data_IF_065051234001
#
_entry.id   IF_065051234001
#
_cell.length_a   1.000
_cell.length_b   1.000
_cell.length_c   1.000
_cell.angle_alpha   90.00
_cell.angle_beta   90.00
_cell.angle_gamma   90.00
#
_symmetry.space_group_name_H-M   'P 1'
#
loop_
_entity.id
_entity.type
_entity.pdbx_description
1 polymer ?
#
# COMPACT_ATOMS: atom_id res chain seq x y z
N UNK A 1 -15.20 33.86 -11.93
CA UNK A 1 -13.88 33.92 -12.70
C UNK A 1 -13.34 32.30 -12.61
N UNK A 2 -13.44 31.73 -13.58
CA UNK A 2 -13.44 30.35 -13.75
C UNK A 2 -11.71 30.28 -14.38
N UNK A 3 -10.52 29.90 -13.57
CA UNK A 3 -9.30 29.41 -14.17
C UNK A 3 -9.06 28.07 -14.28
N UNK A 4 -9.67 26.99 -15.26
CA UNK A 4 -9.26 25.74 -15.26
C UNK A 4 -7.48 25.75 -15.67
N UNK A 5 -6.86 25.05 -14.68
CA UNK A 5 -5.30 24.76 -14.92
C UNK A 5 -5.14 23.23 -14.59
N UNK A 6 -5.27 22.77 -16.00
CA UNK A 6 -5.01 21.75 -16.52
C UNK A 6 -3.17 21.60 -16.28
N UNK A 7 -2.47 20.69 -15.78
CA UNK A 7 -1.13 20.35 -16.03
C UNK A 7 -0.26 19.92 -15.18
N UNK A 8 -0.57 18.62 -14.52
CA UNK A 8 0.67 17.51 -14.13
C UNK A 8 1.91 17.92 -14.33
N UNK A 9 3.08 18.49 -13.63
CA UNK A 9 4.34 18.05 -13.43
C UNK A 9 4.94 19.17 -12.67
N UNK A 10 5.38 18.91 -11.62
CA UNK A 10 6.98 19.31 -11.18
C UNK A 10 6.84 20.59 -10.18
N UNK A 11 6.20 20.32 -9.05
CA UNK A 11 6.04 21.76 -7.95
C UNK A 11 7.11 21.83 -7.66
N UNK A 12 8.16 21.98 -7.43
CA UNK A 12 9.61 22.04 -6.48
C UNK A 12 9.15 23.03 -5.22
N UNK A 13 9.67 22.87 -4.31
CA UNK A 13 9.63 23.54 -3.08
C UNK A 13 9.06 25.12 -3.04
N UNK A 14 9.58 25.55 -3.84
CA UNK A 14 9.79 27.68 -4.04
C UNK A 14 8.62 27.59 -4.87
N UNK A 15 8.39 26.65 -5.37
CA UNK A 15 6.61 27.18 -6.31
C UNK A 15 5.25 26.93 -5.19
N UNK A 16 5.77 25.99 -4.08
CA UNK A 16 4.48 25.87 -3.33
C UNK A 16 4.95 27.00 -2.41
N UNK A 17 5.75 27.23 -1.57
CA UNK A 17 5.74 29.08 -0.96
C UNK A 17 5.56 29.93 -1.98
N UNK A 18 5.51 30.50 -2.90
CA UNK A 18 5.47 31.25 -3.71
C UNK A 18 3.48 31.00 -4.07
N UNK A 19 2.89 30.07 -4.18
CA UNK A 19 1.30 29.71 -3.90
C UNK A 19 0.87 29.94 -2.44
N UNK A 20 1.48 29.77 -1.28
CA UNK A 20 1.35 29.98 0.29
C UNK A 20 1.44 31.09 0.72
N UNK A 21 2.14 31.50 -0.18
CA UNK A 21 2.51 33.47 -0.01
C UNK A 21 1.37 34.28 -0.67
N UNK A 22 0.64 33.86 -1.56
CA UNK A 22 -0.33 34.59 -2.56
C UNK A 22 -1.55 33.99 -1.55
N UNK A 23 -1.93 32.91 -1.07
CA UNK A 23 -2.44 32.76 -0.38
C UNK A 23 -2.88 33.26 0.68
N UNK A 24 -1.67 33.89 1.74
CA UNK A 24 -1.49 34.82 2.96
C UNK A 24 -1.66 36.02 2.74
N UNK A 25 -1.72 36.46 1.56
CA UNK A 25 -1.61 38.02 0.86
C UNK A 25 -3.42 38.31 0.46
N UNK A 26 -4.00 37.15 0.47
CA UNK A 26 -5.61 37.53 0.03
C UNK A 26 -6.08 37.36 1.46
N UNK A 27 -5.56 36.84 2.62
CA UNK A 27 -6.54 36.75 3.48
C UNK A 27 -5.96 37.90 4.42
N UNK A 28 -5.06 38.93 4.23
CA UNK A 28 -4.88 39.73 4.83
C UNK A 28 -5.90 41.33 5.43
N UNK A 29 -6.76 40.88 4.06
CA UNK A 29 -7.90 41.72 4.32
C UNK A 29 -9.41 41.73 5.15
N UNK A 30 -9.02 40.42 5.96
CA UNK A 30 -10.23 40.13 6.27
C UNK A 30 -10.23 39.70 7.86
N UNK A 31 -8.77 39.90 8.16
CA UNK A 31 -9.00 39.55 9.64
C UNK A 31 -8.19 40.45 10.59
N UNK A 32 -9.30 41.63 11.20
CA UNK A 32 -8.63 42.16 12.17
C UNK A 32 -9.76 41.26 13.48
N UNK A 33 -8.38 40.70 14.34
CA UNK A 33 -9.44 40.09 15.02
C UNK A 33 -8.40 38.47 15.77
N UNK A 34 -7.96 38.46 15.60
CA UNK A 34 -6.78 37.20 16.14
C UNK A 34 -5.63 37.05 16.22
N UNK A 35 -4.66 37.54 17.01
CA UNK A 35 -3.35 37.70 17.31
C UNK A 35 -3.24 37.15 17.96
N UNK A 36 -2.77 35.37 18.07
CA UNK A 36 -2.64 34.50 19.31
C UNK A 36 -1.82 33.32 18.35
N UNK A 37 -2.25 32.89 17.12
CA UNK A 37 -1.54 32.01 15.91
C UNK A 37 -0.68 32.11 15.38
N UNK A 38 -0.08 33.14 14.76
CA UNK A 38 0.88 33.31 14.23
C UNK A 38 2.28 33.32 15.00
N UNK A 39 2.15 33.00 16.11
CA UNK A 39 4.24 32.95 16.76
C UNK A 39 4.37 31.16 16.53
N UNK A 40 3.17 30.58 16.91
CA UNK A 40 3.40 28.81 16.84
C UNK A 40 3.70 28.28 15.03
N UNK A 41 2.83 28.78 14.17
CA UNK A 41 3.00 28.31 12.78
C UNK A 41 4.67 29.44 12.14
N UNK A 42 4.76 30.43 12.20
CA UNK A 42 5.93 31.04 11.94
C UNK A 42 7.41 29.93 12.64
N UNK A 43 7.28 29.57 13.69
CA UNK A 43 8.35 28.31 14.29
C UNK A 43 7.96 27.47 13.55
N UNK A 44 7.38 26.86 13.27
CA UNK A 44 7.10 25.44 12.40
C UNK A 44 7.46 25.48 11.19
N UNK A 45 7.48 26.52 10.50
CA UNK A 45 8.01 26.96 9.06
C UNK A 45 9.27 27.19 9.09
N UNK A 46 9.72 27.97 10.31
CA UNK A 46 11.45 27.86 10.42
C UNK A 46 11.94 26.67 10.59
N UNK A 47 11.57 25.83 11.41
CA UNK A 47 12.01 24.70 11.71
C UNK A 47 12.14 23.66 10.13
N UNK A 48 11.08 23.57 9.95
CA UNK A 48 11.23 22.94 8.78
C UNK A 48 11.88 23.28 7.66
N UNK A 49 12.16 24.17 7.08
CA UNK A 49 13.49 25.33 6.30
C UNK A 49 14.67 25.08 6.73
N UNK A 50 14.70 24.86 7.90
CA UNK A 50 16.00 24.21 8.59
C UNK A 50 16.61 22.79 8.70
N UNK A 51 15.54 22.20 8.70
CA UNK A 51 15.41 20.41 8.03
C UNK A 51 16.04 20.56 7.18
N UNK A 52 15.11 20.94 6.12
CA UNK A 52 15.63 21.01 4.83
C UNK A 52 16.98 21.66 3.83
N UNK A 53 17.29 22.09 4.95
CA UNK A 53 18.80 22.76 4.32
C UNK A 53 19.84 22.36 4.88
N UNK A 54 19.79 21.64 6.44
CA UNK A 54 20.55 20.61 6.34
C UNK A 54 20.37 18.91 5.68
N UNK A 55 18.98 18.79 5.15
CA UNK A 55 19.10 17.93 4.60
C UNK A 55 19.70 17.94 2.92
N UNK A 56 19.40 19.32 2.43
CA UNK A 56 20.34 19.51 0.93
C UNK A 56 21.67 19.52 1.22
N UNK A 57 21.91 20.40 2.03
CA UNK A 57 23.65 20.36 2.18
C UNK A 57 24.00 19.11 2.73
N UNK A 58 23.92 18.08 3.08
CA UNK A 58 24.14 16.43 3.31
C UNK A 58 23.90 15.57 1.73
N UNK A 59 23.47 15.94 1.06
CA UNK A 59 22.97 15.46 -0.08
C UNK A 59 24.12 15.95 -1.50
N UNK A 60 24.27 17.43 -1.53
CA UNK A 60 25.25 17.50 -2.12
C UNK A 60 26.35 17.26 -1.86
N UNK A 61 26.97 16.83 -0.04
CA UNK A 61 28.06 16.96 0.47
C UNK A 61 28.69 15.36 -0.17
N UNK A 62 27.41 14.51 0.05
CA UNK A 62 27.39 13.06 -0.71
C UNK A 62 27.86 12.96 -1.97
N UNK A 63 27.04 13.86 -2.87
CA UNK A 63 27.66 13.65 -4.00
C UNK A 63 28.94 14.33 -5.05
N UNK A 64 28.92 15.48 -3.93
CA UNK A 64 30.34 15.72 -4.45
C UNK A 64 31.88 14.73 -3.62
N UNK A 65 31.55 13.93 -2.74
CA UNK A 65 32.27 13.14 -2.56
C UNK A 65 32.18 12.08 -3.71
N UNK A 66 31.37 11.81 -4.04
CA UNK A 66 30.85 10.43 -5.03
C UNK A 66 31.39 10.85 -6.10
N UNK A 67 31.80 11.99 -6.54
CA UNK A 67 32.44 12.53 -8.22
C UNK A 67 33.57 12.21 -7.64
N UNK A 68 34.51 12.77 -6.42
CA UNK A 68 35.72 12.69 -6.07
C UNK A 68 36.17 11.47 -6.19
N UNK A 69 35.39 10.71 -5.67
CA UNK A 69 35.79 9.37 -5.69
C UNK A 69 35.82 8.91 -6.76
N UNK A 70 34.87 9.04 -7.90
CA UNK A 70 34.62 8.73 -9.04
C UNK A 70 36.16 8.91 -9.97
N UNK A 71 36.27 10.66 -9.80
CA UNK A 71 37.37 10.66 -10.38
C UNK A 71 39.00 10.25 -9.86
N UNK A 72 38.93 10.56 -9.15
CA UNK A 72 40.03 9.24 -8.52
C UNK A 72 40.26 7.84 -8.61
N UNK A 73 39.59 7.05 -8.34
CA UNK A 73 39.26 5.82 -9.50
C UNK A 73 39.35 5.52 -10.23
N UNK A 74 38.78 6.30 -11.50
CA UNK A 74 38.97 6.26 -12.97
C UNK A 74 40.56 7.14 -13.04
N UNK A 75 41.59 7.19 -12.45
CA UNK A 75 42.89 7.59 -12.82
C UNK A 75 43.85 6.60 -12.46
N UNK A 76 43.30 5.45 -11.78
CA UNK A 76 44.37 4.15 -11.51
C UNK A 76 44.05 2.83 -12.22
N UNK A 77 42.79 2.83 -13.98
CA UNK A 77 42.62 1.82 -14.45
C UNK A 77 43.28 1.60 -15.41
N UNK A 78 44.43 0.49 -15.82
CA UNK A 78 45.37 0.88 -16.83
C UNK A 78 44.67 -0.11 -18.07
N UNK A 79 44.40 0.30 -19.34
CA UNK A 79 43.65 -0.14 -20.44
C UNK A 79 43.51 -1.30 -20.57
N UNK A 80 44.98 -2.13 -20.13
CA UNK A 80 45.22 -3.40 -20.13
C UNK A 80 44.86 -4.36 -19.68
N UNK A 81 43.81 -3.71 -18.60
CA UNK A 81 43.38 -5.13 -17.90
C UNK A 81 41.41 -5.23 -18.56
N UNK A 82 41.10 -4.43 -19.38
CA UNK A 82 39.87 -5.04 -20.02
C UNK A 82 40.09 -6.42 -20.93
N UNK A 83 40.86 -6.15 -21.63
CA UNK A 83 41.21 -7.22 -22.51
C UNK A 83 40.96 -8.35 -21.86
N UNK A 84 41.93 -8.85 -20.77
CA UNK A 84 42.21 -9.88 -20.09
C UNK A 84 40.95 -10.85 -19.46
N UNK A 85 39.90 -9.58 -19.16
CA UNK A 85 38.62 -9.75 -18.65
C UNK A 85 37.58 -10.23 -19.41
N UNK A 86 37.90 -9.81 -20.64
CA UNK A 86 36.90 -10.48 -22.32
C UNK A 86 37.23 -11.50 -22.51
N UNK A 87 38.99 -11.93 -22.62
CA UNK A 87 39.07 -13.06 -22.75
C UNK A 87 39.26 -14.42 -22.06
N UNK A 88 38.72 -14.02 -21.02
CA UNK A 88 38.74 -14.81 -19.42
C UNK A 88 36.88 -15.56 -19.39
N UNK A 89 36.14 -14.15 -19.66
CA UNK A 89 34.75 -14.44 -19.98
C UNK A 89 34.43 -15.59 -21.19
N UNK A 90 35.28 -15.39 -22.24
CA UNK A 90 34.98 -15.97 -23.26
C UNK A 90 35.42 -17.85 -23.19
N UNK A 91 36.45 -17.68 -22.45
CA UNK A 91 36.92 -19.45 -22.66
C UNK A 91 36.19 -19.46 -21.24
N UNK A 92 35.45 -19.22 -20.31
CA UNK A 92 34.48 -19.71 -19.49
C UNK A 92 33.20 -19.93 -19.93
N UNK A 93 32.84 -19.25 -21.00
CA UNK A 93 31.81 -19.71 -21.84
C UNK A 93 31.86 -20.68 -22.52
N UNK A 94 32.83 -21.14 -23.14
CA UNK A 94 33.36 -22.54 -23.97
C UNK A 94 33.17 -23.57 -23.25
N UNK A 95 33.83 -23.73 -21.71
CA UNK A 95 34.02 -24.72 -20.87
C UNK A 95 33.02 -25.16 -20.45
N UNK A 96 31.73 -24.14 -20.05
CA UNK A 96 30.44 -24.34 -19.62
C UNK A 96 29.73 -25.01 -20.33
N UNK A 97 29.76 -24.32 -21.73
CA UNK A 97 28.85 -25.54 -22.77
C UNK A 97 29.55 -26.91 -23.00
N UNK A 98 30.31 -26.77 -22.63
CA UNK A 98 31.43 -28.54 -22.69
C UNK A 98 30.97 -29.38 -21.44
N UNK A 99 30.46 -28.72 -20.24
CA UNK A 99 30.32 -29.19 -19.31
C UNK A 99 28.90 -29.53 -19.19
N UNK A 100 27.88 -28.22 -20.12
CA UNK A 100 26.28 -28.76 -19.88
C UNK A 100 25.85 -30.27 -20.64
N UNK A 101 26.94 -30.01 -21.42
CA UNK A 101 26.32 -31.57 -22.57
C UNK A 101 26.65 -32.83 -21.86
N UNK A 102 27.79 -33.01 -20.99
CA UNK A 102 28.34 -34.16 -20.39
C UNK A 102 27.49 -34.40 -18.98
N UNK A 103 26.65 -33.31 -18.81
CA UNK A 103 26.09 -33.09 -17.04
C UNK A 103 24.32 -33.70 -17.45
N UNK A 104 24.21 -33.33 -18.49
CA UNK A 104 22.78 -33.66 -18.79
C UNK A 104 22.32 -35.63 -19.10
N UNK A 105 23.30 -35.80 -19.41
CA UNK A 105 23.34 -37.62 -19.85
C UNK A 105 23.35 -38.18 -18.46
N UNK A 106 23.51 -37.79 -17.31
CA UNK A 106 23.88 -38.72 -16.12
C UNK A 106 22.85 -38.31 -14.86
N UNK A 107 21.68 -37.39 -14.99
CA UNK A 107 20.77 -37.48 -14.16
C UNK A 107 19.30 -37.05 -14.92
N UNK A 108 18.76 -37.88 -15.18
CA UNK A 108 17.08 -38.03 -15.11
C UNK A 108 16.71 -37.23 -13.58
N UNK A 109 15.80 -36.05 -13.71
CA UNK A 109 15.69 -35.64 -12.40
C UNK A 109 14.66 -36.20 -12.51
N UNK A 110 13.90 -36.86 -11.46
CA UNK A 110 12.56 -37.33 -11.05
C UNK A 110 11.70 -36.17 -11.40
N UNK A 111 11.18 -36.18 -12.11
CA UNK A 111 10.15 -34.86 -12.24
C UNK A 111 9.08 -35.15 -10.63
N UNK A 112 9.69 -34.57 -9.78
CA UNK A 112 9.60 -33.79 -8.89
C UNK A 112 8.14 -33.19 -9.18
N UNK A 113 6.94 -33.67 -9.07
CA UNK A 113 5.45 -33.07 -9.20
C UNK A 113 5.35 -31.80 -8.65
N UNK A 114 5.26 -30.74 -9.50
CA UNK A 114 5.59 -29.48 -9.75
C UNK A 114 3.88 -28.88 -10.24
N UNK A 115 3.23 -30.18 -10.15
CA UNK A 115 1.44 -30.02 -9.86
C UNK A 115 1.13 -30.04 -8.69
N UNK A 116 1.35 -30.12 -7.53
CA UNK A 116 0.64 -29.54 -6.05
C UNK A 116 0.44 -28.10 -6.02
N UNK A 117 0.00 -27.39 -7.32
CA UNK A 117 -0.83 -25.93 -6.98
C UNK A 117 -1.38 -26.00 -5.76
N UNK A 118 -0.40 -25.39 -4.74
CA UNK A 118 -1.07 -24.93 -3.19
C UNK A 118 -2.22 -24.06 -3.57
N UNK A 119 -3.66 -24.53 -3.47
CA UNK A 119 -4.56 -24.05 -3.95
C UNK A 119 -5.71 -23.08 -2.97
N UNK A 120 -4.61 -22.57 -2.32
CA UNK A 120 -4.91 -21.49 -1.33
C UNK A 120 -6.73 -20.76 -2.01
N UNK A 121 -7.61 -20.84 -1.02
CA UNK A 121 -9.07 -19.93 -1.38
C UNK A 121 -8.86 -19.02 -0.56
N UNK A 122 -9.04 -17.26 -1.24
CA UNK A 122 -9.21 -16.70 -0.74
C UNK A 122 -10.35 -15.89 -0.77
N UNK A 123 -10.96 -15.03 0.00
CA UNK A 123 -12.41 -15.00 -0.50
C UNK A 123 -12.23 -12.99 0.02
N UNK A 124 -12.52 -12.41 -1.21
CA UNK A 124 -12.23 -10.59 -0.96
C UNK A 124 -14.19 -10.48 -0.70
N UNK A 125 -13.84 -8.85 0.32
CA UNK A 125 -15.43 -8.97 0.37
C UNK A 125 -14.70 -7.20 0.01
N UNK A 126 -15.35 -6.84 -1.29
CA UNK A 126 -15.41 -5.33 -1.31
C UNK A 126 -16.70 -4.56 -0.52
N UNK A 127 -16.63 -3.98 0.72
CA UNK A 127 -17.69 -3.36 1.46
C UNK A 127 -18.80 -2.64 0.73
N UNK A 128 -19.88 -2.05 1.19
CA UNK A 128 -20.81 -1.43 0.69
C UNK A 128 -21.01 -2.14 -0.95
N UNK A 129 -21.77 -1.44 -1.53
CA UNK A 129 -21.77 -1.51 -2.85
C UNK A 129 -23.31 -1.37 -3.69
N UNK A 130 -24.02 -0.51 -4.56
CA UNK A 130 -25.16 -0.24 -5.07
C UNK A 130 -25.81 0.92 -4.13
N UNK A 131 -27.20 0.68 -3.75
CA UNK A 131 -27.32 1.58 -3.20
C UNK A 131 -27.10 1.78 -1.41
N UNK A 132 -25.83 1.23 -1.26
CA UNK A 132 -24.93 1.19 -0.25
C UNK A 132 -23.56 2.10 -0.09
N UNK A 133 -23.53 3.34 -0.04
CA UNK A 133 -22.24 4.08 -1.18
C UNK A 133 -21.30 3.94 0.40
N UNK A 134 -21.48 3.69 1.33
CA UNK A 134 -20.52 3.55 2.49
C UNK A 134 -20.23 5.11 3.05
N UNK A 135 -19.10 5.37 3.62
CA UNK A 135 -18.93 6.78 3.70
C UNK A 135 -18.86 7.12 2.45
N UNK A 136 -18.68 8.78 2.31
CA UNK A 136 -18.18 10.05 1.41
C UNK A 136 -17.33 10.54 1.88
N UNK A 137 -16.77 10.83 1.28
CA UNK A 137 -15.83 12.11 1.51
C UNK A 137 -16.73 13.38 0.94
N UNK A 138 -16.26 14.28 2.00
CA UNK A 138 -16.49 16.01 2.11
C UNK A 138 -16.93 16.35 1.18
N UNK A 139 -16.25 16.31 0.11
CA UNK A 139 -16.34 17.05 -1.31
C UNK A 139 -17.48 16.45 -2.48
N UNK A 140 -17.91 15.23 -1.52
CA UNK A 140 -18.94 14.43 -2.19
C UNK A 140 -18.43 13.57 -3.64
N UNK A 141 -17.02 13.74 -3.64
CA UNK A 141 -16.52 13.23 -4.80
C UNK A 141 -15.61 11.77 -5.16
N UNK A 142 -15.08 10.79 -3.69
CA UNK A 142 -15.14 9.73 -2.89
C UNK A 142 -16.05 8.76 -2.17
N UNK A 143 -16.71 8.12 -3.14
CA UNK A 143 -17.71 7.01 -2.54
C UNK A 143 -16.79 5.79 -1.28
N UNK A 144 -16.77 5.23 -0.46
CA UNK A 144 -16.36 4.31 0.25
C UNK A 144 -17.02 3.05 -0.53
N UNK A 145 -17.70 2.61 -1.49
CA UNK A 145 -18.26 1.68 -2.27
C UNK A 145 -16.81 1.66 -3.76
N UNK A 146 -16.93 2.62 -4.05
CA UNK A 146 -15.96 2.67 -5.22
C UNK A 146 -14.59 2.59 -4.80
N UNK A 147 -14.02 3.43 -3.80
CA UNK A 147 -12.69 3.17 -3.44
C UNK A 147 -12.65 1.43 -2.98
N UNK A 148 -13.65 0.60 -2.27
CA UNK A 148 -13.08 -0.55 -1.87
C UNK A 148 -13.46 -1.75 -3.03
N UNK A 149 -14.08 -1.46 -3.92
CA UNK A 149 -14.06 -2.16 -5.25
C UNK A 149 -13.08 -1.90 -6.37
N UNK A 150 -12.28 -0.86 -6.24
CA UNK A 150 -10.86 -0.81 -6.73
C UNK A 150 -9.96 -1.68 -6.06
N UNK A 151 -10.05 -1.25 -5.00
CA UNK A 151 -8.80 -1.92 -3.73
C UNK A 151 -8.60 -3.43 -4.06
N UNK A 152 -10.05 -4.00 -3.94
CA UNK A 152 -10.54 -5.44 -3.84
C UNK A 152 -10.15 -5.97 -5.23
N UNK A 153 -10.05 -5.08 -6.27
CA UNK A 153 -10.07 -5.91 -7.98
C UNK A 153 -8.05 -5.72 -8.28
N UNK A 154 -7.53 -5.10 -7.58
CA UNK A 154 -6.43 -4.90 -7.77
C UNK A 154 -5.44 -5.88 -6.44
N UNK A 155 -6.22 -6.14 -5.04
CA UNK A 155 -5.96 -7.52 -4.63
C UNK A 155 -6.21 -8.52 -5.34
N UNK A 156 -6.83 -8.93 -5.94
CA UNK A 156 -7.30 -9.97 -6.64
C UNK A 156 -6.36 -10.19 -7.80
N UNK A 157 -6.27 -9.11 -8.57
CA UNK A 157 -5.65 -9.61 -9.74
C UNK A 157 -3.92 -9.55 -8.69
N UNK A 158 -3.12 -9.25 -7.82
CA UNK A 158 -1.95 -9.77 -7.40
C UNK A 158 -1.94 -10.75 -7.29
N UNK A 159 -2.91 -11.45 -6.46
CA UNK A 159 -3.51 -13.18 -5.98
C UNK A 159 -3.47 -13.83 -6.80
N UNK A 160 -4.32 -13.65 -7.51
CA UNK A 160 -4.54 -14.79 -9.02
C UNK A 160 -3.21 -14.54 -9.84
N UNK A 161 -2.40 -13.75 -10.14
CA UNK A 161 -1.18 -13.69 -10.38
C UNK A 161 -0.39 -14.46 -9.86
N UNK A 162 -0.18 -15.18 -8.77
CA UNK A 162 0.78 -15.52 -7.43
C UNK A 162 0.33 -16.89 -7.61
N UNK A 163 -1.30 -17.46 -8.04
CA UNK A 163 -1.50 -18.92 -8.03
C UNK A 163 -3.01 -19.24 -7.47
N UNK A 164 -3.23 -18.12 -6.06
CA UNK A 164 -4.56 -18.19 -5.57
C UNK A 164 -5.79 -18.11 -5.97
N UNK A 165 -6.70 -18.72 -5.77
CA UNK A 165 -7.84 -19.09 -6.09
C UNK A 165 -8.44 -17.41 -5.12
N UNK A 166 -8.84 -16.53 -6.06
CA UNK A 166 -9.67 -15.50 -5.29
C UNK A 166 -11.36 -15.04 -5.64
N UNK A 167 -12.46 -15.12 -5.13
CA UNK A 167 -13.54 -15.11 -4.81
C UNK A 167 -13.65 -13.57 -4.52
N UNK A 168 -14.68 -12.72 -5.03
CA UNK A 168 -14.84 -11.24 -4.48
C UNK A 168 -16.73 -11.71 -4.63
N UNK A 169 -16.70 -11.16 -3.45
CA UNK A 169 -18.22 -10.83 -3.34
C UNK A 169 -19.14 -9.60 -4.25
N UNK A 170 -18.38 -9.11 -5.04
CA UNK A 170 -18.80 -8.25 -5.85
C UNK A 170 -17.55 -8.03 -6.74
N UNK A 171 -17.70 -7.57 -8.21
CA UNK A 171 -16.79 -7.28 -9.02
C UNK A 171 -17.34 -5.83 -9.86
N UNK A 172 -18.53 -5.32 -9.60
CA UNK A 172 -19.01 -4.58 -9.95
C UNK A 172 -19.85 -3.55 -9.06
N UNK A 173 -20.65 -2.20 -8.85
CA UNK A 173 -21.25 -1.34 -8.33
C UNK A 173 -22.64 -2.38 -8.10
N UNK A 174 -22.50 -3.02 -6.96
CA UNK A 174 -24.26 -3.57 -6.75
C UNK A 174 -23.99 -4.09 -5.38
N UNK A 175 -25.28 -4.11 -4.49
CA UNK A 175 -25.68 -4.45 -3.41
C UNK A 175 -25.75 -5.73 -3.07
N UNK A 176 -24.62 -6.23 -1.91
CA UNK A 176 -24.62 -7.68 -1.66
C UNK A 176 -25.19 -7.43 0.00
N UNK A 177 -25.88 -8.26 0.29
CA UNK A 177 -26.09 -8.28 1.81
C UNK A 177 -24.90 -8.72 2.56
N UNK A 178 -24.65 -8.67 3.80
CA UNK A 178 -23.70 -8.55 5.04
C UNK A 178 -24.03 -10.72 5.13
N UNK A 179 -25.27 -11.42 4.98
CA UNK A 179 -25.61 -12.55 5.14
C UNK A 179 -24.95 -13.40 3.75
N UNK A 180 -25.01 -12.43 2.51
CA UNK A 180 -24.40 -12.97 1.75
C UNK A 180 -22.91 -13.27 1.44
N UNK A 181 -22.24 -11.86 1.42
CA UNK A 181 -20.74 -12.14 1.89
C UNK A 181 -20.43 -13.03 2.68
N UNK A 182 -20.62 -13.49 3.71
CA UNK A 182 -19.92 -14.43 4.85
C UNK A 182 -20.66 -15.80 4.39
N UNK A 183 -21.69 -16.07 3.61
CA UNK A 183 -22.39 -17.10 2.91
C UNK A 183 -21.00 -17.92 1.57
N UNK A 184 -20.63 -16.49 1.04
CA UNK A 184 -20.02 -17.05 0.25
C UNK A 184 -18.17 -17.45 0.59
N UNK A 185 -17.96 -16.92 1.46
CA UNK A 185 -16.35 -17.40 2.29
C UNK A 185 -16.61 -18.64 3.10
N UNK A 186 -17.59 -18.85 4.01
CA UNK A 186 -17.85 -20.63 4.73
C UNK A 186 -18.64 -21.59 3.64
N UNK A 187 -19.61 -21.18 2.00
CA UNK A 187 -19.35 -22.16 1.34
C UNK A 187 -18.26 -22.39 0.41
N UNK A 188 -17.33 -21.69 0.24
CA UNK A 188 -15.58 -22.25 -0.42
C UNK A 188 -14.96 -22.54 0.57
N UNK A 189 -15.28 -22.58 1.86
CA UNK A 189 -14.13 -23.30 2.84
C UNK A 189 -12.61 -22.09 2.77
N UNK A 190 -13.33 -20.97 2.70
CA UNK A 190 -11.78 -20.24 2.20
C UNK A 190 -11.04 -20.04 3.13
N UNK A 191 -9.64 -20.44 3.08
CA UNK A 191 -8.44 -19.73 3.97
C UNK A 191 -8.52 -18.41 4.80
N UNK A 192 -9.16 -17.31 3.91
CA UNK A 192 -9.25 -16.26 4.54
C UNK A 192 -10.65 -16.02 4.13
N UNK A 193 -11.02 -14.85 4.30
CA UNK A 193 -11.82 -13.87 4.16
C UNK A 193 -11.46 -12.95 4.84
N UNK A 194 -11.02 -11.58 4.16
CA UNK A 194 -10.50 -10.51 4.11
C UNK A 194 -11.43 -9.20 3.32
N UNK A 195 -12.75 -8.22 4.46
CA UNK A 195 -13.31 -6.78 3.73
C UNK A 195 -12.50 -5.91 3.72
N UNK A 196 -12.71 -5.16 2.63
CA UNK A 196 -11.71 -4.29 2.77
C UNK A 196 -13.12 -2.88 2.77
N UNK A 197 -12.48 -1.95 4.16
CA UNK A 197 -13.47 -0.81 4.04
C UNK A 197 -13.12 0.60 4.53
N UNK A 198 -13.60 1.17 4.06
CA UNK A 198 -12.87 2.74 4.61
C UNK A 198 -13.65 3.46 6.28
N UNK A 199 -12.79 3.81 6.80
CA UNK A 199 -13.19 4.67 7.97
C UNK A 199 -14.16 6.23 7.29
N UNK A 200 -14.86 6.76 8.53
CA UNK A 200 -15.10 7.98 8.51
C UNK A 200 -15.91 8.45 10.01
N UNK A 201 -15.22 9.78 10.43
CA UNK A 201 -14.89 10.55 11.47
C UNK A 201 -16.34 11.07 11.57
N UNK A 202 -17.03 11.64 12.95
CA UNK A 202 -17.93 12.69 13.36
C UNK A 202 -17.24 13.92 12.59
N UNK A 203 -17.74 14.58 11.78
CA UNK A 203 -17.46 15.85 11.30
C UNK A 203 -16.10 16.93 12.22
N UNK A 204 -16.70 17.04 13.83
CA UNK A 204 -15.96 17.87 14.33
C UNK A 204 -14.47 16.70 14.85
N UNK A 205 -14.40 15.50 14.03
CA UNK A 205 -13.14 14.83 14.25
C UNK A 205 -12.28 14.27 13.21
N UNK A 206 -12.28 15.79 12.18
CA UNK A 206 -11.47 15.20 11.03
C UNK A 206 -9.90 15.28 11.19
N UNK A 207 -9.32 15.70 12.39
CA UNK A 207 -8.26 14.99 12.58
C UNK A 207 -7.71 13.23 12.82
N UNK A 208 -8.97 12.52 13.07
CA UNK A 208 -8.77 11.26 13.27
C UNK A 208 -8.59 10.49 11.88
N UNK A 209 -7.12 9.61 11.75
CA UNK A 209 -6.93 9.51 9.87
C UNK A 209 -5.82 7.73 10.52
N UNK A 210 -5.49 7.21 9.34
CA UNK A 210 -5.15 5.98 9.34
C UNK A 210 -5.24 4.72 9.17
N UNK A 211 -4.79 3.29 9.08
CA UNK A 211 -5.26 2.37 9.50
C UNK A 211 -6.02 1.39 10.56
N UNK A 212 -6.85 1.09 10.44
CA UNK A 212 -7.39 -0.10 11.82
C UNK A 212 -7.47 -1.30 10.81
N UNK A 213 -7.39 -2.58 11.60
CA UNK A 213 -8.08 -4.14 11.43
C UNK A 213 -8.84 -4.33 12.66
N UNK A 214 -9.79 -4.43 12.01
CA UNK A 214 -10.85 -5.59 12.73
C UNK A 214 -10.67 -6.92 13.02
N UNK A 215 -10.99 -7.53 13.98
CA UNK A 215 -11.17 -8.74 14.32
C UNK A 215 -12.36 -9.28 15.40
N UNK A 216 -11.99 -10.57 15.24
CA UNK A 216 -13.04 -11.56 16.07
C UNK A 216 -12.06 -12.54 17.16
N UNK A 217 -12.15 -12.59 18.52
CA UNK A 217 -11.43 -13.83 19.20
C UNK A 217 -12.04 -15.53 18.94
N UNK A 218 -13.09 -15.52 17.52
CA UNK A 218 -13.40 -16.79 17.43
C UNK A 218 -12.02 -17.83 16.71
N UNK A 219 -11.78 -18.60 17.15
CA UNK A 219 -11.02 -19.85 16.79
C UNK A 219 -12.02 -20.44 15.41
N UNK A 220 -11.37 -20.12 14.20
CA UNK A 220 -11.63 -21.31 13.20
C UNK A 220 -10.67 -22.26 12.77
N UNK A 221 -9.99 -22.82 13.92
CA UNK A 221 -9.84 -24.34 13.53
C UNK A 221 -8.29 -23.56 12.04
N UNK A 222 -8.05 -22.38 11.93
CA UNK A 222 -6.78 -22.08 10.90
C UNK A 222 -5.78 -21.90 11.73
N UNK A 223 -4.43 -22.48 10.96
CA UNK A 223 -3.08 -22.02 11.80
C UNK A 223 -2.64 -21.07 12.09
N UNK A 224 -3.57 -19.94 12.29
CA UNK A 224 -3.38 -18.95 13.00
C UNK A 224 -4.78 -18.11 13.10
N UNK A 225 -4.62 -17.58 14.34
CA UNK A 225 -5.82 -16.41 14.81
C UNK A 225 -5.81 -15.70 13.98
N UNK A 226 -7.57 -14.69 14.03
CA UNK A 226 -7.80 -13.57 13.29
C UNK A 226 -7.12 -12.62 13.87
N UNK A 227 -6.96 -12.58 14.71
CA UNK A 227 -5.95 -11.28 15.54
C UNK A 227 -4.48 -11.44 15.23
N UNK A 228 -3.55 -12.22 15.22
CA UNK A 228 -2.48 -12.43 13.99
C UNK A 228 -2.40 -11.74 12.41
N UNK A 229 -3.45 -12.30 12.14
CA UNK A 229 -3.95 -12.20 10.45
C UNK A 229 -3.90 -10.63 10.76
N UNK A 230 -4.64 -9.71 11.78
CA UNK A 230 -5.01 -8.42 11.40
C UNK A 230 -3.51 -7.40 11.82
N UNK A 231 -2.96 -8.23 12.93
CA UNK A 231 -1.82 -7.70 12.57
C UNK A 231 -0.98 -7.54 11.82
N UNK A 232 -0.50 -8.50 10.87
CA UNK A 232 0.46 -8.70 9.71
C UNK A 232 -0.04 -8.08 8.59
N UNK A 233 -1.65 -8.02 8.50
CA UNK A 233 -2.39 -6.68 7.53
C UNK A 233 -2.21 -5.65 8.18
N UNK A 234 -2.49 -4.95 8.97
CA UNK A 234 -2.12 -3.83 9.64
C UNK A 234 -0.47 -3.41 9.51
N UNK A 235 0.38 -4.33 9.41
CA UNK A 235 1.94 -3.89 9.52
C UNK A 235 2.10 -3.85 8.05
N UNK A 236 1.71 -4.54 7.45
CA UNK A 236 2.13 -4.57 5.58
C UNK A 236 1.63 -3.55 4.99
N UNK A 237 0.07 -3.13 5.53
CA UNK A 237 -0.74 -1.83 4.94
C UNK A 237 -0.13 -0.25 5.57
N UNK A 238 0.60 -0.34 6.55
CA UNK A 238 1.27 0.69 6.90
C UNK A 238 2.42 0.84 6.13
N UNK A 239 3.10 -0.27 5.96
CA UNK A 239 4.92 -0.23 5.69
C UNK A 239 4.36 0.48 4.02
N UNK A 240 3.22 0.02 3.28
CA UNK A 240 3.63 0.11 2.15
C UNK A 240 2.71 1.58 1.76
N UNK A 241 1.80 1.84 2.49
CA UNK A 241 1.00 3.32 2.14
C UNK A 241 1.51 4.25 3.05
N UNK A 242 2.22 4.49 3.96
CA UNK A 242 3.32 5.16 4.92
C UNK A 242 1.76 6.11 5.73
N UNK A 243 0.46 5.65 5.70
CA UNK A 243 -0.27 5.84 6.42
C UNK A 243 0.09 5.75 8.44
N UNK A 244 -0.91 6.34 9.03
CA UNK A 244 -0.72 6.26 10.30
C UNK A 244 -1.15 4.63 10.73
N UNK A 245 -0.66 3.94 11.67
CA UNK A 245 -0.78 2.55 12.12
C UNK A 245 -2.36 2.78 13.74
N UNK A 246 -3.55 2.69 13.41
CA UNK A 246 -4.38 2.89 14.66
C UNK A 246 -4.58 1.80 15.59
N UNK A 247 -4.25 0.78 15.18
CA UNK A 247 -4.08 -0.73 15.89
C UNK A 247 -5.34 -2.00 15.31
N UNK A 248 -4.94 -2.68 16.04
CA UNK A 248 -6.03 -3.83 15.77
C UNK A 248 -7.09 -4.17 16.66
N UNK A 249 -8.08 -3.79 16.04
CA UNK A 249 -9.85 -3.79 16.82
C UNK A 249 -10.42 -5.08 16.75
N UNK A 250 -10.81 -5.37 18.15
CA UNK A 250 -11.56 -6.36 18.66
C UNK A 250 -13.18 -6.18 18.28
N UNK A 251 -13.66 -6.37 17.31
CA UNK A 251 -14.99 -6.07 17.12
C UNK A 251 -16.09 -7.59 16.93
N UNK A 252 -16.99 -7.60 18.54
CA UNK A 252 -17.86 -8.86 18.48
C UNK A 252 -19.18 -8.80 17.85
N UNK A 253 -19.18 -7.41 17.39
CA UNK A 253 -20.95 -7.13 16.87
C UNK A 253 -21.14 -7.22 15.78
N UNK A 254 -19.97 -6.99 14.66
CA UNK A 254 -20.08 -7.21 13.58
C UNK A 254 -20.86 -8.50 13.08
N UNK A 255 -21.20 -8.26 11.94
CA UNK A 255 -22.23 -9.79 11.18
C UNK A 255 -21.04 -10.64 10.67
N UNK A 256 -20.37 -9.99 10.02
CA UNK A 256 -19.40 -10.50 9.50
C UNK A 256 -18.48 -11.35 10.46
N UNK A 257 -17.60 -10.43 11.75
CA UNK A 257 -17.08 -11.18 12.63
C UNK A 257 -18.05 -12.33 13.40
N UNK A 258 -19.24 -12.28 13.29
CA UNK A 258 -19.94 -13.10 14.30
C UNK A 258 -20.06 -14.29 13.51
N UNK A 259 -20.39 -14.20 12.44
CA UNK A 259 -21.01 -15.75 10.93
C UNK A 259 -20.13 -16.38 10.25
N UNK A 260 -18.94 -15.75 9.98
CA UNK A 260 -17.94 -16.15 9.50
C UNK A 260 -17.21 -17.87 10.50
N UNK A 261 -17.28 -18.71 9.38
CA UNK A 261 -16.34 -19.98 10.08
C UNK A 261 -15.40 -20.05 9.67
N UNK A 262 -14.69 -19.19 9.08
CA UNK A 262 -13.50 -19.57 7.98
C UNK A 262 -12.88 -17.73 8.96
N UNK A 263 -11.10 -18.11 8.99
CA UNK A 263 -11.02 -16.48 9.20
C UNK A 263 -10.92 -15.26 9.09
N UNK A 264 -11.48 -14.58 9.37
CA UNK A 264 -11.99 -13.16 9.02
C UNK A 264 -11.38 -11.79 9.47
N UNK A 265 -11.11 -11.33 8.86
CA UNK A 265 -11.45 -9.53 8.91
C UNK A 265 -11.57 -8.48 8.67
N UNK A 266 -11.64 -7.17 9.00
CA UNK A 266 -11.98 -6.27 8.31
C UNK A 266 -10.86 -5.31 8.05
N UNK A 267 -10.29 -4.60 7.25
CA UNK A 267 -9.00 -3.65 7.06
C UNK A 267 -9.93 -2.28 6.68
N UNK A 268 -10.29 -1.47 7.44
CA UNK A 268 -9.89 0.35 7.39
C UNK A 268 -8.88 0.71 6.86
N UNK A 269 -8.84 1.28 5.51
CA UNK A 269 -8.07 1.42 5.09
C UNK A 269 -7.33 2.84 5.11
N UNK A 270 -8.18 3.77 5.82
CA UNK A 270 -7.96 4.97 6.14
C UNK A 270 -9.82 6.09 6.55
N UNK A 271 -9.55 6.84 6.47
CA UNK A 271 -10.53 7.85 6.87
C UNK A 271 -11.07 8.74 5.48
N UNK A 272 -12.01 8.31 5.49
CA UNK A 272 -12.40 9.39 3.81
C UNK A 272 -12.87 10.92 4.38
N UNK A 273 -13.02 11.23 5.77
CA UNK A 273 -13.17 12.22 6.11
C UNK A 273 -12.21 13.06 6.74
N UNK A 274 -10.91 12.28 6.74
CA UNK A 274 -9.72 13.02 6.98
C UNK A 274 -8.89 13.69 5.87
N UNK A 275 -8.50 14.88 5.45
CA UNK A 275 -8.15 15.02 4.29
C UNK A 275 -6.80 14.60 3.61
N UNK A 276 -5.99 14.17 4.61
CA UNK A 276 -5.08 13.83 3.97
C UNK A 276 -4.92 12.18 3.58
N UNK A 277 -5.80 11.49 4.29
CA UNK A 277 -6.11 9.97 4.36
C UNK A 277 -6.72 10.28 2.72
N UNK A 278 -8.08 11.00 2.33
CA UNK A 278 -8.76 11.35 1.78
C UNK A 278 -7.89 11.63 -0.07
N UNK A 279 -7.35 12.61 0.38
CA UNK A 279 -5.78 12.62 -0.91
C UNK A 279 -5.01 11.96 -1.19
N UNK A 280 -4.56 10.95 -0.26
CA UNK A 280 -4.20 9.63 -0.35
C UNK A 280 -4.69 9.07 -1.19
N UNK A 281 -5.86 8.26 -0.86
CA UNK A 281 -6.97 7.45 -1.65
C UNK A 281 -7.84 7.66 -2.86
N UNK A 282 -7.83 8.49 -3.18
CA UNK A 282 -8.14 9.31 -4.35
C UNK A 282 -7.22 8.96 -5.49
N UNK A 283 -5.83 8.77 -5.02
CA UNK A 283 -4.88 8.30 -6.15
C UNK A 283 -4.84 6.86 -6.39
N UNK A 284 -4.60 6.46 -7.89
CA UNK A 284 -4.33 5.67 -7.96
C UNK A 284 -3.27 4.47 -7.65
N UNK A 285 -2.22 5.69 -6.81
CA UNK A 285 -1.09 5.01 -6.10
C UNK A 285 -1.53 4.51 -4.82
N UNK A 286 -2.22 5.16 -4.14
CA UNK A 286 -2.84 4.90 -3.33
C UNK A 286 -3.71 3.66 -2.99
N UNK A 287 -4.54 3.70 -4.07
CA UNK A 287 -4.67 2.41 -4.40
C UNK A 287 -3.89 0.59 -4.50
N UNK A 288 -3.00 1.12 -5.42
CA UNK A 288 -2.38 0.28 -5.55
C UNK A 288 -1.22 -0.01 -4.31
N UNK A 289 -0.81 1.28 -3.33
CA UNK A 289 0.43 0.72 -2.72
C UNK A 289 -0.84 -0.20 -1.44
N UNK A 290 -2.26 0.54 -1.20
CA UNK A 290 -2.92 -0.48 -0.21
C UNK A 290 -3.04 -1.84 -0.31
N UNK A 291 -3.73 -2.11 -1.81
CA UNK A 291 -3.87 -3.42 -2.44
C UNK A 291 -2.71 -4.42 -1.94
N UNK A 292 -1.12 -3.59 -2.66
CA UNK A 292 0.11 -3.91 -2.38
C UNK A 292 0.46 -4.79 -0.73
N UNK A 293 0.04 -3.79 0.15
CA UNK A 293 0.37 -4.12 1.31
C UNK A 293 -0.33 -5.31 1.77
N UNK A 294 -1.86 -5.40 1.97
CA UNK A 294 -2.86 -6.59 2.19
C UNK A 294 -2.86 -7.36 1.17
N UNK A 295 -1.78 -7.65 0.06
CA UNK A 295 -1.52 -9.10 -0.66
C UNK A 295 -0.20 -9.03 -0.32
N UNK A 296 0.30 -8.70 0.25
CA UNK A 296 2.05 -9.00 1.19
C UNK A 296 1.20 -9.78 2.05
N UNK A 297 0.71 -9.08 3.45
CA UNK A 297 0.22 -9.75 4.18
C UNK A 297 -0.55 -11.07 4.43
N UNK A 298 -1.28 -11.44 2.99
CA UNK A 298 -2.12 -12.45 2.84
C UNK A 298 -1.19 -13.64 2.19
N UNK A 299 -0.19 -13.17 1.32
CA UNK A 299 0.49 -14.32 1.24
C UNK A 299 1.53 -14.72 2.02
N UNK A 300 2.11 -13.69 3.43
CA UNK A 300 3.21 -14.21 4.06
C UNK A 300 2.31 -14.98 5.23
N UNK A 301 0.73 -14.60 5.27
CA UNK A 301 0.20 -16.16 6.18
C UNK A 301 -0.32 -17.12 5.48
N UNK A 302 -0.28 -17.15 4.56
CA UNK A 302 -0.61 -18.58 3.50
C UNK A 302 0.58 -19.29 3.38
N UNK A 303 1.91 -19.07 3.76
CA UNK A 303 3.22 -19.47 3.30
C UNK A 303 3.55 -19.99 4.79
N UNK A 304 3.58 -19.62 5.67
CA UNK A 304 3.76 -19.34 6.96
C UNK A 304 2.88 -21.17 8.03
N UNK A 305 1.30 -20.75 7.07
CA UNK A 305 0.57 -21.86 7.85
C UNK A 305 0.23 -22.79 7.28
#
# INVERSE_FOLDING_TARGET
MHIAIENDFLYNGAQRIAYLRICLEQTQDNICGRIQTESNVRFEVDMEIKQWRMLTGQSICVLLLLLVFCVIFSKEMPIDSISKVQAQEAKESVLSESTRTRAQKLSDPKQDDASKKSQYVIVLDAGHGGKDEGAVSDDGKLEEKEYNLAVVKEIARLLEQSGVKVYCTRTTDRTVSKKARVRLANKRQADMLVSIHCNASDARKHFVRGIEVLYSKRDNGAGYTNKQLAAKLLKKTVAATGLPARGVIRREDLYLMHHAKVPAVIVETGYLTNPSDYLYMRQEKGIRQTAWGIYQAVMETLEKY
#
